data_IF_681439786532
#
_entry.id   IF_681439786532
#
_cell.length_a   1.000
_cell.length_b   1.000
_cell.length_c   1.000
_cell.angle_alpha   90.00
_cell.angle_beta   90.00
_cell.angle_gamma   90.00
#
_symmetry.space_group_name_H-M   'P 1'
#
loop_
_entity.id
_entity.type
_entity.pdbx_description
1 polymer ?
#
# COMPACT_ATOMS: atom_id res chain seq x y z
N UNK A 1 -26.32 13.13 8.53
CA UNK A 1 -25.74 12.56 9.02
C UNK A 1 -24.25 12.64 8.38
N UNK A 2 -23.44 13.40 9.38
CA UNK A 2 -22.07 13.73 9.03
C UNK A 2 -21.60 12.15 9.54
N UNK A 3 -21.23 11.90 8.16
CA UNK A 3 -19.82 10.48 8.34
C UNK A 3 -18.23 10.89 8.53
N UNK A 4 -17.42 10.66 9.96
CA UNK A 4 -16.52 11.39 10.60
C UNK A 4 -15.65 10.33 9.95
N UNK A 5 -15.59 10.24 8.75
CA UNK A 5 -13.82 9.88 8.50
C UNK A 5 -12.56 10.25 8.82
N UNK A 6 -12.47 10.24 10.66
CA UNK A 6 -11.54 10.03 11.48
C UNK A 6 -10.89 9.70 11.11
N UNK A 7 -10.88 8.43 11.10
CA UNK A 7 -9.88 6.94 10.59
C UNK A 7 -8.87 7.35 8.82
N UNK A 8 -9.30 8.20 8.00
CA UNK A 8 -8.51 8.25 7.17
C UNK A 8 -7.52 9.35 7.24
N UNK A 9 -7.47 10.41 8.43
CA UNK A 9 -6.35 11.10 8.63
C UNK A 9 -5.49 10.57 8.30
N UNK A 10 -4.40 11.38 7.72
CA UNK A 10 -2.72 10.95 7.90
C UNK A 10 -2.08 10.24 8.95
N UNK A 11 -2.48 9.55 10.11
CA UNK A 11 -1.62 9.29 11.12
C UNK A 11 -0.52 8.63 10.82
N UNK A 12 0.76 8.99 11.22
CA UNK A 12 2.23 8.57 11.28
C UNK A 12 2.52 7.20 10.86
N UNK A 13 1.61 6.43 11.78
CA UNK A 13 1.60 5.35 12.01
C UNK A 13 0.93 4.20 10.77
N UNK A 14 0.10 4.80 10.27
CA UNK A 14 -0.69 4.88 9.15
C UNK A 14 0.19 5.01 8.12
N UNK A 15 0.79 5.74 7.71
CA UNK A 15 1.98 6.23 6.46
C UNK A 15 2.94 5.25 6.80
N UNK A 16 3.93 5.23 8.08
CA UNK A 16 4.90 3.97 7.88
C UNK A 16 4.61 2.19 7.71
N UNK A 17 3.26 2.13 8.07
CA UNK A 17 2.81 0.92 8.00
C UNK A 17 2.65 0.58 6.47
N UNK A 18 1.96 1.71 5.53
CA UNK A 18 1.74 1.58 4.05
C UNK A 18 3.31 1.53 3.55
N UNK A 19 4.16 2.22 3.88
CA UNK A 19 5.22 2.66 3.45
C UNK A 19 5.71 0.97 3.60
N UNK A 20 5.95 0.44 4.50
CA UNK A 20 6.65 -0.53 4.95
C UNK A 20 6.18 -1.94 3.92
N UNK A 21 4.86 -1.89 3.75
CA UNK A 21 3.89 -2.76 2.85
C UNK A 21 4.59 -2.40 1.02
N UNK A 22 4.77 -0.74 0.98
CA UNK A 22 5.31 -0.93 -0.23
C UNK A 22 6.89 -1.32 -0.68
N UNK A 23 7.83 -1.43 0.21
CA UNK A 23 8.79 -1.94 0.84
C UNK A 23 9.04 -3.37 0.42
N UNK A 24 7.91 -4.53 0.68
CA UNK A 24 8.19 -5.47 0.44
C UNK A 24 8.04 -5.91 -1.11
N UNK A 25 8.51 -7.43 -1.22
CA UNK A 25 8.40 -7.80 -2.80
C UNK A 25 7.42 -8.80 -2.84
N UNK A 26 6.14 -7.48 -3.50
CA UNK A 26 4.68 -7.71 -3.53
C UNK A 26 4.36 -8.88 -4.84
N UNK A 27 4.70 -8.33 -6.26
CA UNK A 27 4.91 -8.65 -7.61
C UNK A 27 6.08 -9.68 -7.38
N UNK A 28 5.78 -10.70 -8.30
CA UNK A 28 6.66 -11.96 -8.85
C UNK A 28 6.73 -11.90 -10.65
N UNK A 29 7.65 -11.82 -11.04
CA UNK A 29 7.68 -12.13 -12.59
C UNK A 29 8.23 -13.36 -12.98
N UNK A 30 7.82 -14.34 -13.32
CA UNK A 30 8.09 -15.91 -13.98
C UNK A 30 8.58 -15.86 -15.18
N UNK A 31 9.88 -15.90 -15.77
CA UNK A 31 9.94 -16.36 -17.46
C UNK A 31 10.13 -17.48 -17.50
N UNK A 32 9.55 -17.71 -18.54
CA UNK A 32 9.28 -19.27 -19.22
C UNK A 32 9.30 -20.60 -18.31
N UNK A 33 8.37 -20.83 -17.73
CA UNK A 33 8.15 -22.22 -17.05
C UNK A 33 9.23 -22.49 -15.69
N UNK A 34 9.71 -20.98 -14.60
CA UNK A 34 10.32 -20.90 -13.67
C UNK A 34 11.52 -20.97 -14.11
N UNK A 35 12.57 -20.51 -15.06
CA UNK A 35 13.89 -20.65 -15.23
C UNK A 35 14.06 -19.52 -14.47
N UNK A 36 13.72 -17.90 -14.41
CA UNK A 36 13.98 -16.98 -13.63
C UNK A 36 12.55 -16.40 -13.28
N UNK A 37 12.82 -15.89 -11.84
CA UNK A 37 11.97 -15.67 -11.00
C UNK A 37 12.15 -14.01 -10.31
N UNK A 38 11.60 -13.18 -10.93
CA UNK A 38 12.16 -11.57 -10.19
C UNK A 38 11.16 -11.23 -9.30
N UNK A 39 11.46 -10.42 -8.50
CA UNK A 39 10.61 -10.13 -7.40
C UNK A 39 10.72 -8.87 -7.46
N UNK A 40 9.64 -8.04 -7.57
CA UNK A 40 9.36 -6.46 -7.71
C UNK A 40 8.30 -5.86 -6.44
N UNK A 41 9.48 -4.63 -5.91
CA UNK A 41 8.79 -4.00 -4.59
C UNK A 41 7.87 -3.00 -5.42
N UNK A 42 6.56 -2.76 -4.78
CA UNK A 42 5.78 -1.39 -5.63
C UNK A 42 6.81 -0.17 -5.35
N UNK A 43 7.85 0.20 -4.35
CA UNK A 43 8.38 1.39 -4.00
C UNK A 43 9.35 1.54 -5.11
N UNK A 44 9.69 0.26 -5.86
CA UNK A 44 10.89 -0.05 -7.17
C UNK A 44 10.17 0.44 -8.36
N UNK A 45 8.86 0.35 -8.10
CA UNK A 45 8.18 0.36 -9.36
C UNK A 45 7.57 1.67 -9.59
N UNK A 46 7.29 1.96 -8.21
CA UNK A 46 6.96 3.66 -8.00
C UNK A 46 7.66 4.82 -8.73
N UNK A 47 8.71 4.13 -7.84
CA UNK A 47 10.32 5.27 -8.37
C UNK A 47 10.84 5.34 -9.79
N UNK A 48 10.39 3.73 -10.41
CA UNK A 48 11.44 3.24 -11.85
C UNK A 48 10.31 3.82 -12.74
N UNK A 49 9.07 3.74 -12.29
CA UNK A 49 8.35 3.96 -13.76
C UNK A 49 8.35 5.94 -13.95
N UNK A 50 8.78 7.02 -12.80
CA UNK A 50 9.22 8.29 -12.84
C UNK A 50 10.12 8.34 -14.27
N UNK A 51 11.56 7.37 -14.10
CA UNK A 51 12.64 7.70 -15.11
C UNK A 51 12.09 7.23 -16.43
N UNK A 52 11.13 6.79 -17.09
CA UNK A 52 10.83 6.68 -18.21
C UNK A 52 9.38 7.02 -18.64
N UNK A 53 9.43 8.13 -19.81
CA UNK A 53 8.07 8.60 -20.28
C UNK A 53 6.78 7.06 -20.42
N UNK A 54 7.46 6.57 -21.08
CA UNK A 54 6.97 5.39 -21.58
C UNK A 54 5.46 4.21 -20.49
N UNK A 55 6.57 4.17 -19.13
CA UNK A 55 6.14 3.64 -17.99
C UNK A 55 5.17 4.31 -17.13
N UNK A 56 4.74 5.65 -17.65
CA UNK A 56 3.97 7.14 -16.70
C UNK A 56 2.61 6.22 -16.78
N UNK A 57 2.08 5.39 -17.05
CA UNK A 57 0.77 4.76 -17.02
C UNK A 57 0.95 3.50 -15.70
N UNK A 58 2.36 3.10 -15.80
CA UNK A 58 2.64 2.39 -14.56
C UNK A 58 2.67 2.92 -13.29
N UNK A 59 2.90 4.12 -13.27
CA UNK A 59 3.40 5.17 -12.03
C UNK A 59 1.98 5.80 -11.75
N UNK A 60 0.99 5.65 -12.11
CA UNK A 60 -0.58 5.70 -11.73
C UNK A 60 -1.27 4.84 -11.52
N UNK A 61 -0.92 3.76 -11.75
CA UNK A 61 -1.47 1.86 -11.18
C UNK A 61 -0.76 1.85 -10.04
N UNK A 62 0.82 2.35 -9.88
CA UNK A 62 0.98 2.13 -8.93
C UNK A 62 0.55 3.11 -7.58
N UNK A 63 0.63 4.44 -8.01
CA UNK A 63 0.01 5.44 -7.10
C UNK A 63 -1.67 4.70 -6.47
N UNK A 64 -2.20 4.61 -7.22
CA UNK A 64 -3.51 3.53 -7.14
C UNK A 64 -3.56 2.63 -5.88
N UNK A 65 -2.58 2.01 -6.33
CA UNK A 65 -2.38 0.85 -5.29
C UNK A 65 -1.77 1.07 -4.09
N UNK A 66 -0.77 2.27 -3.85
CA UNK A 66 -0.48 2.87 -2.95
C UNK A 66 -1.36 3.20 -1.67
N UNK A 67 -2.72 4.47 -2.99
CA UNK A 67 -4.01 4.72 -1.76
C UNK A 67 -4.71 3.62 -1.83
N UNK A 68 -4.85 2.34 -1.79
CA UNK A 68 -5.54 0.99 -1.57
C UNK A 68 -4.69 0.76 -0.53
N UNK A 69 -3.74 0.21 -0.43
CA UNK A 69 -2.91 -0.01 0.68
C UNK A 69 -3.69 0.65 1.94
N UNK A 70 -2.95 2.33 1.50
CA UNK A 70 -3.36 3.00 2.86
C UNK A 70 -4.54 3.11 3.07
N UNK A 71 -5.56 3.10 2.61
CA UNK A 71 -7.02 2.72 2.59
C UNK A 71 -7.01 1.28 3.75
N UNK A 72 -6.59 0.13 3.33
CA UNK A 72 -6.61 -0.78 4.04
C UNK A 72 -5.91 -1.06 5.51
N UNK A 73 -5.15 -0.47 5.68
CA UNK A 73 -4.10 0.12 6.46
C UNK A 73 -5.02 0.81 8.37
N UNK A 74 -5.70 1.88 7.07
CA UNK A 74 -6.23 2.63 8.21
C UNK A 74 -7.21 2.00 8.56
N UNK A 75 -8.15 1.05 7.72
CA UNK A 75 -8.99 0.15 8.06
C UNK A 75 -8.98 -1.02 9.13
N UNK A 76 -7.80 -1.48 9.03
CA UNK A 76 -7.44 -2.42 9.95
C UNK A 76 -7.01 -1.66 11.34
N UNK A 77 -6.09 -0.42 11.28
CA UNK A 77 -5.44 -0.06 12.27
C UNK A 77 -7.03 0.81 13.48
N UNK A 78 -8.48 1.28 12.58
CA UNK A 78 -9.67 1.32 13.00
C UNK A 78 -10.17 0.53 13.99
N UNK A 79 -10.50 -0.60 13.14
CA UNK A 79 -11.21 -2.09 13.67
C UNK A 79 -10.10 -2.16 14.96
N UNK A 80 -8.67 -2.66 14.86
CA UNK A 80 -8.12 -2.69 16.07
C UNK A 80 -8.27 -1.71 17.03
N UNK A 81 -8.17 -0.82 17.11
CA UNK A 81 -8.69 0.42 18.16
C UNK A 81 -9.87 0.07 18.48
N UNK A 82 -11.30 0.49 17.79
CA UNK A 82 -12.26 -0.03 18.16
C UNK A 82 -12.85 -1.28 19.20
N UNK A 83 -11.72 -2.44 18.80
CA UNK A 83 -11.66 -3.35 19.47
C UNK A 83 -11.37 -3.85 20.84
N UNK A 84 -9.95 -2.23 20.80
CA UNK A 84 -9.42 -2.43 22.36
C UNK A 84 -10.18 -1.41 23.06
N UNK A 85 -11.02 -0.43 22.58
CA UNK A 85 -11.78 0.25 23.34
C UNK A 85 -12.65 -0.39 23.55
N UNK A 86 -13.63 -1.07 23.26
CA UNK A 86 -14.60 -2.37 23.60
C UNK A 86 -14.23 -3.02 25.27
N UNK A 87 -12.81 -3.77 24.62
CA UNK A 87 -12.46 -4.33 26.23
C UNK A 87 -11.74 -3.95 27.37
N UNK A 88 -11.86 -2.45 27.42
CA UNK A 88 -11.75 -1.32 28.35
C UNK A 88 -12.86 -1.15 28.84
N UNK A 89 -14.00 -1.30 28.44
CA UNK A 89 -15.36 -0.85 29.01
C UNK A 89 -16.14 -2.00 29.80
#
# INVERSE_FOLDING_TARGET
MRVNFSFLKPKLLNVLITVIILCLPLFREQYNGGQYVTWYKPIDLLIGSLREINTIGLFFLMLAFSLIIYFIVSLVIFKINQRVTNWKK
#
